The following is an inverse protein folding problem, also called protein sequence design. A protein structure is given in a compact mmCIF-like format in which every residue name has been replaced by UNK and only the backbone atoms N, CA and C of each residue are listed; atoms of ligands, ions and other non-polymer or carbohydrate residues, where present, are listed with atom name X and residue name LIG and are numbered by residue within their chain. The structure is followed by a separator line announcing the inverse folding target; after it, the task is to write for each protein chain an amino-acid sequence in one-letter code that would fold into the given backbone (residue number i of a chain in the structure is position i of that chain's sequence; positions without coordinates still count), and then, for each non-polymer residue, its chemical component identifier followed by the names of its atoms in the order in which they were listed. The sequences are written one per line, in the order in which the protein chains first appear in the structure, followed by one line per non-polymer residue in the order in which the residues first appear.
data_IF_596639249533
#
_entry.id   IF_596639249533
#
_cell.length_a   1.000
_cell.length_b   1.000
_cell.length_c   1.000
_cell.angle_alpha   90.00
_cell.angle_beta   90.00
_cell.angle_gamma   90.00
#
_symmetry.space_group_name_H-M   'P 1'
#
loop_
_entity.id
_entity.type
_entity.pdbx_description
1 polymer ?
#
# COMPACT_ATOMS: atom_id res chain seq x y z
N UNK A 1 8.82 -19.90 27.22
CA UNK A 1 9.56 -19.97 25.85
C UNK A 1 8.76 -18.83 25.18
N UNK A 2 7.49 -19.06 24.55
CA UNK A 2 6.41 -18.37 24.00
C UNK A 2 6.42 -16.75 24.04
N UNK A 3 6.58 -16.67 25.49
CA UNK A 3 6.12 -15.37 25.55
C UNK A 3 7.05 -14.22 25.07
N UNK A 4 8.11 -14.15 25.03
CA UNK A 4 9.69 -13.52 24.74
C UNK A 4 9.81 -13.37 23.24
N UNK A 5 9.39 -14.26 22.71
CA UNK A 5 9.39 -14.51 20.99
C UNK A 5 8.35 -13.77 20.49
N UNK A 6 7.34 -13.67 21.34
CA UNK A 6 5.55 -13.34 20.86
C UNK A 6 5.72 -11.14 21.04
N UNK A 7 6.84 -11.33 21.89
CA UNK A 7 7.24 -9.57 22.57
C UNK A 7 8.55 -9.44 21.47
N UNK A 8 9.58 -9.87 21.03
CA UNK A 8 10.22 -10.00 19.96
C UNK A 8 9.51 -9.29 18.60
N UNK A 9 8.84 -10.93 18.40
CA UNK A 9 8.23 -10.32 16.89
C UNK A 9 7.07 -8.56 17.25
N UNK A 10 6.59 -8.45 18.18
CA UNK A 10 5.80 -7.57 18.48
C UNK A 10 6.78 -6.08 17.91
N UNK A 11 7.37 -6.23 18.84
CA UNK A 11 8.54 -5.13 18.51
C UNK A 11 9.11 -4.81 17.35
N UNK A 12 9.78 -5.91 16.80
CA UNK A 12 10.27 -5.85 14.94
C UNK A 12 9.21 -5.30 14.10
N UNK A 13 7.31 -6.02 14.39
CA UNK A 13 6.45 -4.79 13.73
C UNK A 13 6.11 -3.42 14.23
N UNK A 14 6.79 -3.24 14.84
CA UNK A 14 6.63 -1.79 15.74
C UNK A 14 8.08 -1.05 14.63
N UNK A 15 8.87 -1.44 15.03
CA UNK A 15 9.55 -0.83 14.75
C UNK A 15 9.84 -0.67 12.84
N UNK A 16 9.49 -2.23 11.83
CA UNK A 16 9.12 -2.12 10.88
C UNK A 16 8.63 -0.73 10.25
N UNK A 17 6.83 -0.91 11.13
CA UNK A 17 6.42 0.16 10.65
C UNK A 17 6.76 1.53 11.04
N UNK A 18 7.20 2.02 11.54
CA UNK A 18 7.90 3.34 11.99
C UNK A 18 8.71 3.45 11.23
N UNK A 19 10.16 2.82 10.77
CA UNK A 19 10.96 2.61 9.64
C UNK A 19 10.27 3.16 8.46
N UNK A 20 9.40 2.45 7.99
CA UNK A 20 8.65 2.83 6.51
C UNK A 20 8.15 3.63 6.59
N UNK A 21 7.01 4.06 7.63
CA UNK A 21 6.64 5.81 7.62
C UNK A 21 7.85 7.07 7.77
N UNK A 22 8.49 6.91 8.40
CA UNK A 22 9.74 7.83 8.36
C UNK A 22 10.31 7.75 7.10
N UNK A 23 10.58 6.45 6.15
CA UNK A 23 11.21 6.57 5.05
C UNK A 23 10.60 7.25 4.15
N UNK A 24 9.22 7.11 3.92
CA UNK A 24 8.20 8.04 3.22
C UNK A 24 7.76 9.00 3.45
N UNK A 25 7.92 9.31 4.45
CA UNK A 25 7.52 10.63 5.59
C UNK A 25 9.01 11.61 4.62
N UNK A 26 10.10 11.35 4.49
CA UNK A 26 11.37 11.82 4.00
C UNK A 26 11.64 11.88 2.54
N UNK A 27 11.15 10.97 2.42
CA UNK A 27 11.12 11.04 0.59
C UNK A 27 10.09 11.96 0.09
N UNK A 28 8.73 12.28 0.67
CA UNK A 28 8.03 13.01 0.55
C UNK A 28 7.99 14.44 0.49
N UNK A 29 9.10 14.78 1.93
CA UNK A 29 9.77 16.50 2.41
C UNK A 29 10.37 16.60 1.41
N UNK A 30 11.65 15.74 1.14
CA UNK A 30 13.02 16.07 0.21
C UNK A 30 12.29 16.30 -1.20
N UNK A 31 11.18 15.87 -1.39
CA UNK A 31 10.96 15.88 -3.12
C UNK A 31 9.63 17.12 -2.72
N UNK A 32 9.06 17.97 -2.20
CA UNK A 32 8.65 18.92 -1.47
C UNK A 32 9.69 19.98 -1.61
N UNK A 33 10.35 19.87 -0.84
CA UNK A 33 11.62 21.12 -0.86
C UNK A 33 12.46 21.06 -2.40
N UNK A 34 12.34 20.25 -3.28
CA UNK A 34 12.65 20.73 -4.82
C UNK A 34 11.47 20.87 -5.56
N UNK A 35 10.73 21.80 -4.99
CA UNK A 35 9.00 22.19 -5.35
C UNK A 35 8.61 21.32 -6.14
N UNK A 36 8.56 20.27 -6.37
CA UNK A 36 7.80 18.96 -6.73
C UNK A 36 6.57 18.98 -6.02
N UNK A 37 5.20 18.70 -6.98
CA UNK A 37 3.91 17.99 -6.45
C UNK A 37 4.33 16.47 -6.39
N UNK A 38 4.20 16.39 -5.14
CA UNK A 38 4.18 14.39 -4.77
C UNK A 38 2.88 13.68 -4.99
N UNK A 39 2.84 12.69 -6.38
CA UNK A 39 1.45 11.72 -6.45
C UNK A 39 1.63 10.62 -5.31
N UNK A 40 1.31 10.36 -4.44
CA UNK A 40 1.30 9.18 -3.19
C UNK A 40 0.59 8.39 -3.91
N UNK A 41 0.56 6.89 -4.09
CA UNK A 41 -0.15 5.65 -4.03
C UNK A 41 -0.55 5.25 -2.76
N UNK A 42 -1.61 4.80 -2.35
CA UNK A 42 -1.67 3.77 -1.44
C UNK A 42 -1.27 2.54 -1.99
N UNK A 43 -1.06 1.59 -0.89
CA UNK A 43 -0.75 0.30 -1.01
C UNK A 43 -2.20 -0.40 -1.14
N UNK A 44 -2.17 -1.30 -2.42
CA UNK A 44 -3.31 -2.18 -2.75
C UNK A 44 -3.56 -3.49 -2.45
N UNK A 45 -4.51 -3.93 -1.81
CA UNK A 45 -4.34 -5.20 -1.09
C UNK A 45 -3.75 -6.28 -2.35
N UNK A 46 -3.73 -7.52 -1.19
CA UNK A 46 -3.60 -8.62 -1.80
C UNK A 46 -4.41 -8.92 -2.61
N UNK A 47 -4.20 -9.86 -3.81
CA UNK A 47 -5.51 -10.73 -4.64
C UNK A 47 -5.69 -12.17 -3.63
N UNK A 48 -6.16 -13.07 -4.22
CA UNK A 48 -6.67 -14.13 -3.22
C UNK A 48 -5.37 -15.01 -3.08
N UNK A 49 -4.81 -15.26 -1.84
CA UNK A 49 -3.73 -15.99 -1.43
C UNK A 49 -4.14 -17.40 -1.45
N UNK A 50 -3.46 -18.35 -2.27
CA UNK A 50 -3.34 -19.75 -2.67
C UNK A 50 -3.30 -20.23 -0.85
N UNK A 51 -3.97 -21.24 -1.26
CA UNK A 51 -4.24 -21.98 0.22
C UNK A 51 -3.04 -22.62 1.11
N UNK A 52 -1.76 -23.26 -0.12
CA UNK A 52 -1.00 -23.50 0.05
C UNK A 52 0.48 -22.10 0.79
N UNK A 53 0.15 -21.42 0.45
CA UNK A 53 0.75 -20.10 1.60
C UNK A 53 0.51 -19.45 2.41
N UNK A 54 -1.05 -20.18 2.87
CA UNK A 54 -1.62 -19.35 4.20
C UNK A 54 -0.81 -20.09 5.19
N UNK A 55 -0.25 -21.42 4.83
CA UNK A 55 0.12 -22.15 5.92
C UNK A 55 1.73 -21.21 6.67
N UNK A 56 2.23 -20.54 5.87
CA UNK A 56 3.71 -19.50 6.18
C UNK A 56 3.28 -18.28 5.98
N UNK A 57 2.20 -17.71 5.70
CA UNK A 57 1.55 -16.04 5.74
C UNK A 57 0.24 -16.25 6.43
N UNK A 58 0.50 -15.07 7.28
CA UNK A 58 -0.94 -14.56 7.88
C UNK A 58 -1.77 -13.76 7.23
N UNK A 59 -2.26 -13.97 5.98
CA UNK A 59 -3.28 -12.84 5.33
C UNK A 59 -4.29 -11.57 5.74
N UNK A 60 -4.18 -11.82 7.11
CA UNK A 60 -5.17 -10.76 8.19
C UNK A 60 -4.08 -10.06 8.43
N UNK A 61 -2.52 -10.51 8.99
CA UNK A 61 -1.45 -9.56 9.72
C UNK A 61 -1.01 -8.70 8.15
N UNK A 62 -1.22 -9.26 7.32
CA UNK A 62 -0.65 -8.56 6.06
C UNK A 62 -2.19 -7.12 5.59
N UNK A 63 -2.76 -7.42 6.14
CA UNK A 63 -4.16 -6.77 5.09
C UNK A 63 -4.33 -5.64 6.55
N UNK A 64 -3.96 -5.80 7.64
CA UNK A 64 -4.24 -4.96 8.45
C UNK A 64 -2.63 -4.22 8.84
N UNK A 65 -1.45 -4.60 8.24
CA UNK A 65 -0.40 -3.90 8.24
C UNK A 65 -0.44 -2.56 6.90
N UNK A 66 -0.93 -3.24 5.98
CA UNK A 66 -1.08 -2.17 4.82
C UNK A 66 -1.69 -1.47 4.86
N UNK A 67 -3.53 -1.78 5.92
CA UNK A 67 -3.98 -0.79 6.20
C UNK A 67 -3.61 0.01 6.97
N UNK A 68 -2.66 -0.23 8.11
CA UNK A 68 -1.83 0.82 9.13
C UNK A 68 -1.03 2.07 8.19
N UNK A 69 -0.69 1.12 7.22
CA UNK A 69 0.70 2.11 6.23
C UNK A 69 -0.22 3.02 5.75
N UNK A 70 -1.25 2.94 4.86
CA UNK A 70 -2.48 3.69 3.58
C UNK A 70 -3.13 4.74 4.50
N UNK A 71 -3.59 4.60 6.29
CA UNK A 71 -3.76 5.52 7.06
C UNK A 71 -2.82 6.32 7.57
N UNK A 72 -1.41 6.12 7.29
CA UNK A 72 -0.49 7.13 7.48
C UNK A 72 0.00 7.77 6.16
N UNK A 73 -0.08 7.08 5.20
CA UNK A 73 -0.30 7.90 3.66
C UNK A 73 -0.99 9.00 3.43
N UNK A 74 -2.27 8.87 3.78
CA UNK A 74 -3.81 9.23 3.81
C UNK A 74 -3.07 10.88 4.45
N UNK A 75 -2.69 10.37 6.20
CA UNK A 75 -2.31 11.91 6.93
C UNK A 75 -1.22 12.80 6.30
N UNK A 76 -1.01 12.27 5.49
CA UNK A 76 0.23 13.35 4.35
C UNK A 76 -0.02 14.18 3.25
N UNK A 77 -1.25 13.55 2.77
CA UNK A 77 -2.42 14.79 1.89
C UNK A 77 -2.28 16.49 2.44
N UNK A 78 -1.95 17.04 1.23
CA UNK A 78 -1.79 18.32 1.46
C UNK A 78 -1.56 19.09 -0.12
N UNK A 79 -1.72 20.25 -0.25
CA UNK A 79 -1.70 21.24 -1.43
C UNK A 79 -0.79 20.43 -2.48
N UNK A 80 0.20 20.24 -1.96
CA UNK A 80 1.54 19.96 -2.91
C UNK A 80 1.53 18.20 -2.79
N UNK A 81 0.95 17.30 -1.95
CA UNK A 81 1.06 16.18 -1.96
C UNK A 81 -0.63 15.34 -2.30
N UNK A 82 -0.37 14.63 -3.36
CA UNK A 82 -2.12 14.23 -3.55
C UNK A 82 -1.55 12.82 -3.48
N UNK A 83 -2.29 12.02 -2.66
CA UNK A 83 -2.89 10.80 -2.68
C UNK A 83 -3.54 10.12 -4.08
N UNK A 84 -2.82 9.27 -4.75
CA UNK A 84 -3.86 8.20 -5.30
C UNK A 84 -3.83 6.65 -5.10
N UNK A 85 -5.55 6.92 -4.61
CA UNK A 85 -6.02 6.14 -4.14
C UNK A 85 -6.53 4.88 -4.88
N UNK A 86 -5.43 3.36 -5.02
CA UNK A 86 -5.27 2.57 -5.68
C UNK A 86 -6.49 1.32 -5.46
N UNK A 87 -6.55 1.54 -3.86
CA UNK A 87 -7.82 0.58 -3.21
C UNK A 87 -9.00 0.56 -4.02
N UNK A 88 -9.71 1.42 -4.50
CA UNK A 88 -11.16 2.17 -4.81
C UNK A 88 -10.78 1.38 -6.22
N UNK A 89 -9.95 1.94 -6.60
CA UNK A 89 -9.88 1.24 -8.46
C UNK A 89 -9.87 -0.34 -8.93
N UNK A 90 -8.81 -0.85 -7.86
CA UNK A 90 -8.60 -2.57 -8.01
C UNK A 90 -9.14 -3.40 -7.23
N UNK A 91 -9.75 -2.76 -6.22
CA UNK A 91 -10.54 -4.04 -5.17
C UNK A 91 -11.88 -4.56 -6.41
N UNK A 92 -12.61 -6.06 -5.31
CA UNK A 92 -13.55 -6.63 -5.40
C UNK A 92 -14.39 -6.33 -3.97
N UNK A 93 -15.70 -6.59 -3.99
CA UNK A 93 -16.58 -6.55 -2.94
C UNK A 93 -16.05 -7.14 -1.33
N UNK A 94 -15.01 -8.10 -1.47
CA UNK A 94 -14.13 -8.52 -0.24
C UNK A 94 -13.27 -7.74 -0.39
N UNK A 95 -12.77 -6.68 -0.72
CA UNK A 95 -11.45 -5.99 -0.52
C UNK A 95 -10.22 -6.74 -1.02
N UNK A 96 -10.40 -7.33 -2.31
CA UNK A 96 -9.21 -8.19 -2.66
C UNK A 96 -8.92 -7.46 -4.25
N UNK A 97 -7.73 -7.38 -4.77
CA UNK A 97 -7.36 -7.12 -6.12
C UNK A 97 -8.23 -8.14 -6.80
N UNK A 98 -9.01 -7.65 -7.77
CA UNK A 98 -10.30 -8.48 -8.48
C UNK A 98 -8.49 -9.24 -9.40
N UNK A 99 -9.48 -10.53 -10.03
CA UNK A 99 -8.48 -11.27 -10.56
C UNK A 99 -8.28 -10.97 -11.75
N UNK A 100 -9.41 -10.27 -12.39
CA UNK A 100 -8.65 -9.53 -14.05
C UNK A 100 -7.49 -8.76 -13.61
N UNK A 101 -7.46 -8.06 -12.73
CA UNK A 101 -6.56 -7.47 -12.66
C UNK A 101 -4.81 -8.34 -12.04
N UNK A 102 -5.02 -9.10 -11.44
CA UNK A 102 -3.72 -9.90 -10.64
C UNK A 102 -3.20 -11.02 -11.81
N UNK A 103 -1.71 -10.74 -11.85
CA UNK A 103 -1.25 -12.60 -12.21
C UNK A 103 -1.11 -13.27 -11.01
N UNK A 104 -0.88 -12.81 -9.71
CA UNK A 104 -0.42 -13.91 -8.22
C UNK A 104 -1.17 -12.29 -7.67
N UNK A 105 -1.26 -13.22 -5.64
CA UNK A 105 -1.53 -12.69 -5.21
C UNK A 105 -0.87 -11.24 -4.23
N UNK A 106 0.39 -11.04 -5.43
CA UNK A 106 0.88 -9.43 -5.12
C UNK A 106 1.28 -8.94 -6.72
N UNK A 107 1.15 -9.31 -7.21
CA UNK A 107 1.52 -8.56 -8.60
C UNK A 107 0.27 -8.29 -9.61
N UNK A 108 -0.22 -7.10 -10.13
CA UNK A 108 -0.84 -6.61 -10.74
C UNK A 108 -0.30 -7.13 -12.59
N UNK A 109 -1.69 -7.37 -13.28
CA UNK A 109 -1.08 -8.00 -14.47
C UNK A 109 -1.54 -6.42 -15.51
N UNK A 110 -1.15 -6.49 -17.01
CA UNK A 110 -1.63 -5.90 -18.21
C UNK A 110 -2.44 -4.64 -18.01
N UNK A 111 -3.68 -5.50 -17.15
CA UNK A 111 -5.17 -4.95 -17.35
C UNK A 111 -5.43 -4.04 -15.98
N UNK A 112 -4.68 -4.51 -14.97
CA UNK A 112 -4.67 -4.01 -13.88
C UNK A 112 -4.29 -2.47 -14.37
N UNK A 113 -2.37 -2.47 -14.54
CA UNK A 113 -1.84 -1.41 -15.07
C UNK A 113 -2.53 -0.34 -15.93
N UNK A 114 -3.40 -0.88 -16.66
CA UNK A 114 -4.37 -0.28 -17.84
C UNK A 114 -4.96 0.88 -17.05
N UNK A 115 -5.79 0.37 -16.03
CA UNK A 115 -7.11 0.88 -15.01
C UNK A 115 -6.42 1.73 -14.19
N UNK A 116 -5.53 1.32 -13.81
CA UNK A 116 -4.75 2.55 -12.98
C UNK A 116 -3.76 4.02 -13.46
N UNK A 117 -3.55 3.46 -14.92
CA UNK A 117 -3.24 4.57 -16.05
C UNK A 117 -4.24 5.65 -16.54
N UNK A 118 -5.45 4.74 -16.82
CA UNK A 118 -6.63 5.67 -17.07
C UNK A 118 -6.96 6.50 -15.97
N UNK A 119 -6.97 6.08 -14.69
CA UNK A 119 -7.31 6.93 -13.19
C UNK A 119 -6.16 7.95 -13.17
N UNK A 120 -4.72 7.27 -13.07
CA UNK A 120 -4.01 8.29 -12.97
C UNK A 120 -3.18 9.67 -13.65
N UNK A 121 -3.85 9.30 -15.20
CA UNK A 121 -3.82 10.59 -16.31
C UNK A 121 -4.85 11.89 -15.91
N UNK A 122 -5.87 11.66 -15.69
CA UNK A 122 -6.50 12.82 -15.11
C UNK A 122 -6.07 13.69 -14.06
N UNK A 123 -5.40 12.82 -13.41
CA UNK A 123 -4.59 13.88 -12.25
C UNK A 123 -3.09 14.34 -12.65
N UNK A 124 -2.50 13.82 -13.37
CA UNK A 124 -1.10 14.19 -14.26
C UNK A 124 -1.25 15.55 -15.54
N UNK A 125 -2.83 15.97 -15.60
CA UNK A 125 -3.13 16.40 -16.20
C UNK A 125 -3.76 17.97 -15.73
N UNK A 126 -3.89 17.51 -14.16
CA UNK A 126 -3.99 18.90 -13.85
C UNK A 126 -3.08 19.84 -12.86
N UNK A 127 -1.83 19.13 -12.61
CA UNK A 127 -0.71 19.65 -12.92
C UNK A 127 -0.26 20.59 -13.34
#
# INVERSE_FOLDING_TARGET
MIYTEFQYFLRIKRQLFLSVNLNIKEIVSQSRQLGAVVILTTIFPMSEVPFKRKFFWSPDIVATAIQEVNDFIYSLENEDVIIFDTGDILVNQQGKVRGEYSIDFIHLNRAGYKVLNEKLMPVLKRL
#
